data_IF_072917029039
#
_entry.id   IF_072917029039
#
_cell.length_a   1.000
_cell.length_b   1.000
_cell.length_c   1.000
_cell.angle_alpha   90.00
_cell.angle_beta   90.00
_cell.angle_gamma   90.00
#
_symmetry.space_group_name_H-M   'P 1'
#
loop_
_entity.id
_entity.type
_entity.pdbx_description
1 polymer ?
#
# COMPACT_ATOMS: atom_id res chain seq x y z
N UNK A 1 -5.42 45.55 20.52
CA UNK A 1 -4.51 44.07 20.17
C UNK A 1 -4.84 43.79 19.10
N UNK A 2 -4.37 43.84 18.25
CA UNK A 2 -4.60 43.04 16.65
C UNK A 2 -5.05 41.67 16.22
N UNK A 3 -5.91 42.21 15.89
CA UNK A 3 -6.66 40.64 15.55
C UNK A 3 -5.63 39.84 14.33
N UNK A 4 -4.70 39.12 15.25
CA UNK A 4 -3.88 38.30 15.11
C UNK A 4 -4.57 37.22 14.74
N UNK A 5 -5.78 36.85 13.63
CA UNK A 5 -6.52 35.73 13.56
C UNK A 5 -5.49 35.14 12.34
N UNK A 6 -4.43 33.99 12.81
CA UNK A 6 -3.84 33.76 11.49
C UNK A 6 -4.19 33.23 10.71
N UNK A 7 -3.63 34.10 9.01
CA UNK A 7 -4.81 33.90 8.37
C UNK A 7 -4.31 32.21 7.63
N UNK A 8 -4.94 31.40 7.18
CA UNK A 8 -5.70 30.24 6.76
C UNK A 8 -4.48 30.13 5.50
N UNK A 9 -3.13 29.38 5.46
CA UNK A 9 -2.67 29.44 4.23
C UNK A 9 -2.91 28.73 3.12
N UNK A 10 -2.32 29.53 1.60
CA UNK A 10 -2.53 28.96 0.35
C UNK A 10 -2.78 27.22 0.32
N UNK A 11 -1.89 27.11 1.33
CA UNK A 11 -1.53 25.47 1.34
C UNK A 11 -2.81 24.82 1.85
N UNK A 12 -3.23 25.47 2.69
CA UNK A 12 -3.88 24.79 3.75
C UNK A 12 -5.68 25.07 2.50
N UNK A 13 -5.71 26.14 2.47
CA UNK A 13 -7.15 26.42 1.47
C UNK A 13 -6.98 25.52 0.26
N UNK A 14 -6.10 25.96 -0.49
CA UNK A 14 -5.87 24.96 -1.65
C UNK A 14 -6.44 22.99 -1.06
N UNK A 15 -5.59 22.38 -0.12
CA UNK A 15 -5.90 20.84 0.05
C UNK A 15 -7.31 21.21 0.66
N UNK A 16 -8.13 21.95 1.91
CA UNK A 16 -9.47 21.70 1.74
C UNK A 16 -10.25 22.04 0.99
N UNK A 17 -10.76 23.04 0.11
CA UNK A 17 -10.66 23.02 -0.88
C UNK A 17 -11.04 21.42 -2.04
N UNK A 18 -9.61 21.58 -2.56
CA UNK A 18 -9.81 20.06 -3.23
C UNK A 18 -10.10 18.95 -2.77
N UNK A 19 -9.81 18.72 -1.16
CA UNK A 19 -10.56 17.44 -0.83
C UNK A 19 -12.17 17.87 -0.56
N UNK A 20 -13.00 18.80 -0.27
CA UNK A 20 -13.89 18.94 0.13
C UNK A 20 -14.99 18.55 -1.85
N UNK A 21 -14.63 19.48 -2.33
CA UNK A 21 -14.74 18.90 -3.83
C UNK A 21 -14.69 17.78 -4.38
N UNK A 22 -13.79 16.69 -4.03
CA UNK A 22 -13.55 15.77 -4.74
C UNK A 22 -14.57 14.80 -5.48
N UNK A 23 -15.49 14.44 -4.31
CA UNK A 23 -16.69 13.72 -5.10
C UNK A 23 -17.48 14.38 -6.80
N UNK A 24 -17.18 15.56 -6.65
CA UNK A 24 -18.36 16.36 -7.23
C UNK A 24 -17.60 16.34 -8.52
N UNK A 25 -15.83 16.35 -8.46
CA UNK A 25 -15.20 16.00 -9.83
C UNK A 25 -15.22 14.92 -10.45
N UNK A 26 -15.20 15.33 -11.76
CA UNK A 26 -14.78 14.22 -12.54
C UNK A 26 -13.62 13.40 -12.87
N UNK A 27 -13.43 12.15 -12.58
CA UNK A 27 -11.62 11.66 -13.45
C UNK A 27 -11.66 11.65 -14.59
N UNK A 28 -10.26 11.50 -14.99
CA UNK A 28 -10.14 11.30 -16.62
C UNK A 28 -10.50 10.11 -16.87
N UNK A 29 -10.64 9.23 -17.25
CA UNK A 29 -10.48 7.72 -17.76
C UNK A 29 -9.44 7.24 -17.99
N UNK A 30 -8.60 7.62 -17.65
CA UNK A 30 -6.98 6.68 -17.38
C UNK A 30 -6.65 6.70 -15.97
N UNK A 31 -7.57 7.41 -15.76
CA UNK A 31 -7.39 7.64 -13.51
C UNK A 31 -8.28 6.82 -12.82
N UNK A 32 -9.76 6.85 -13.76
CA UNK A 32 -10.52 5.75 -13.00
C UNK A 32 -9.87 4.56 -13.23
N UNK A 33 -9.51 3.92 -14.23
CA UNK A 33 -9.12 2.83 -14.77
C UNK A 33 -8.05 2.55 -13.83
N UNK A 34 -6.94 2.88 -13.69
CA UNK A 34 -5.88 3.00 -12.87
C UNK A 34 -6.63 2.86 -11.48
N UNK A 35 -7.37 3.48 -11.11
CA UNK A 35 -7.92 3.61 -9.84
C UNK A 35 -8.74 2.32 -9.51
N UNK A 36 -9.53 1.43 -10.68
CA UNK A 36 -10.28 0.46 -10.09
C UNK A 36 -8.88 -0.46 -10.26
N UNK A 37 -7.89 -0.84 -10.86
CA UNK A 37 -7.08 -2.01 -10.77
C UNK A 37 -6.47 -2.07 -9.10
N UNK A 38 -5.98 -0.72 -8.66
CA UNK A 38 -5.37 -0.73 -7.40
C UNK A 38 -6.59 -0.77 -6.30
N UNK A 39 -7.82 -0.33 -6.42
CA UNK A 39 -9.03 -1.03 -5.69
C UNK A 39 -8.87 -2.48 -5.50
N UNK A 40 -9.16 -2.89 -6.67
CA UNK A 40 -9.16 -4.48 -7.19
C UNK A 40 -8.09 -5.22 -6.31
N UNK A 41 -6.58 -4.50 -6.45
CA UNK A 41 -5.38 -5.33 -5.95
C UNK A 41 -5.86 -5.30 -4.28
N UNK A 42 -5.92 -4.17 -3.71
CA UNK A 42 -5.79 -3.98 -2.49
C UNK A 42 -6.88 -4.71 -1.89
N UNK A 43 -8.44 -4.62 -2.17
CA UNK A 43 -9.43 -5.69 -1.84
C UNK A 43 -8.90 -7.17 -1.88
N UNK A 44 -8.28 -7.40 -2.52
CA UNK A 44 -7.02 -8.85 -3.23
C UNK A 44 -6.80 -9.46 -1.86
N UNK A 45 -5.36 -8.28 -1.61
CA UNK A 45 -4.43 -8.05 -0.58
C UNK A 45 -5.28 -8.46 0.67
N UNK A 46 -6.09 -7.34 1.03
CA UNK A 46 -7.30 -7.77 2.12
C UNK A 46 -7.96 -9.12 2.93
N UNK A 47 -8.46 -9.59 1.65
CA UNK A 47 -9.10 -11.00 1.30
C UNK A 47 -8.41 -12.02 1.98
N UNK A 48 -7.17 -12.29 1.12
CA UNK A 48 -5.79 -13.01 1.37
C UNK A 48 -5.00 -12.83 2.89
N UNK A 49 -5.31 -11.44 3.07
CA UNK A 49 -4.23 -11.41 4.06
C UNK A 49 -4.87 -11.32 5.44
N UNK A 50 -6.60 -11.25 5.65
CA UNK A 50 -7.53 -11.80 6.75
C UNK A 50 -6.90 -12.95 7.22
N UNK A 51 -6.30 -13.92 6.61
CA UNK A 51 -6.03 -15.65 7.17
C UNK A 51 -4.47 -15.60 7.08
N UNK A 52 -3.76 -14.80 6.82
CA UNK A 52 -2.28 -14.10 7.65
C UNK A 52 -2.04 -13.71 9.22
N UNK A 53 -1.43 -14.03 9.38
CA UNK A 53 -1.47 -13.81 11.47
C UNK A 53 -1.73 -12.07 11.79
N UNK A 54 -1.09 -11.50 10.83
CA UNK A 54 -1.64 -10.00 11.25
C UNK A 54 -3.19 -9.80 11.37
N UNK A 55 -3.39 -10.24 10.21
CA UNK A 55 -5.17 -10.15 9.47
C UNK A 55 -5.96 -11.17 10.87
N UNK A 56 -5.44 -11.98 11.10
CA UNK A 56 -6.44 -13.07 12.25
C UNK A 56 -6.50 -12.39 13.10
N UNK A 57 -5.19 -11.41 13.77
CA UNK A 57 -4.97 -10.69 14.74
C UNK A 57 -5.74 -9.41 14.98
N UNK A 58 -6.33 -8.92 13.71
CA UNK A 58 -7.08 -8.06 13.71
C UNK A 58 -8.38 -8.10 13.75
N UNK A 59 -8.91 -9.21 13.21
CA UNK A 59 -9.96 -9.45 12.79
C UNK A 59 -10.58 -10.09 14.60
N UNK A 60 -9.68 -10.54 15.65
CA UNK A 60 -9.92 -11.00 16.71
C UNK A 60 -9.89 -9.50 17.65
N UNK A 61 -9.07 -8.53 17.41
CA UNK A 61 -9.06 -7.46 17.90
C UNK A 61 -10.25 -6.49 17.89
N UNK A 62 -10.82 -6.78 16.92
CA UNK A 62 -11.69 -5.85 15.94
C UNK A 62 -13.40 -6.65 16.85
N UNK A 63 -13.43 -7.83 16.62
CA UNK A 63 -14.14 -8.57 17.79
C UNK A 63 -14.46 -8.65 18.93
N UNK A 64 -13.42 -8.39 20.09
CA UNK A 64 -12.77 -8.00 21.05
C UNK A 64 -13.74 -6.45 21.66
N UNK A 65 -13.04 -5.02 20.44
CA UNK A 65 -13.89 -3.87 20.66
C UNK A 65 -15.25 -3.89 20.46
N UNK A 66 -15.57 -4.83 19.72
CA UNK A 66 -16.99 -4.56 19.09
C UNK A 66 -17.14 -3.29 18.46
N UNK A 67 -18.79 -3.02 18.23
CA UNK A 67 -19.14 -1.21 17.95
C UNK A 67 -20.54 -1.70 17.22
N UNK A 68 -21.01 -0.46 17.22
CA UNK A 68 -22.07 -0.29 15.75
C UNK A 68 -21.87 -1.33 14.38
N UNK A 69 -22.66 -2.01 14.20
CA UNK A 69 -22.19 -2.50 12.72
C UNK A 69 -22.16 -1.80 11.11
N UNK A 70 -21.39 -1.15 11.17
CA UNK A 70 -21.68 0.06 10.05
C UNK A 70 -20.92 -0.49 8.98
N UNK A 71 -19.96 -1.41 9.59
CA UNK A 71 -18.80 -1.90 7.88
C UNK A 71 -17.81 -3.02 8.35
N UNK A 72 -18.08 -3.73 7.03
CA UNK A 72 -17.44 -5.31 7.06
C UNK A 72 -16.08 -5.26 7.28
N UNK A 73 -15.54 -6.22 7.93
CA UNK A 73 -14.08 -7.02 8.15
C UNK A 73 -13.77 -7.62 6.93
N UNK A 74 -13.19 -7.97 5.83
CA UNK A 74 -13.45 -8.53 4.89
C UNK A 74 -12.42 -9.43 5.06
N UNK A 75 -12.75 -10.75 4.66
CA UNK A 75 -12.19 -12.22 4.79
C UNK A 75 -12.45 -12.93 5.91
N UNK A 76 -13.99 -12.02 6.73
CA UNK A 76 -14.08 -12.43 7.98
C UNK A 76 -16.16 -12.46 8.01
N UNK A 77 -16.49 -12.80 9.43
CA UNK A 77 -17.66 -12.29 9.43
C UNK A 77 -18.13 -11.55 10.39
N UNK A 78 -17.02 -10.86 11.00
CA UNK A 78 -17.22 -9.42 11.27
C UNK A 78 -17.71 -8.19 10.71
N UNK A 79 -18.68 -7.81 11.48
CA UNK A 79 -19.60 -6.26 11.24
C UNK A 79 -19.04 -5.70 12.17
N UNK A 80 -18.84 -4.62 12.38
CA UNK A 80 -17.91 -3.47 13.58
C UNK A 80 -18.42 -2.02 12.81
N UNK A 81 -17.79 -1.08 13.98
CA UNK A 81 -17.83 0.45 13.59
C UNK A 81 -16.82 0.78 12.40
N UNK A 82 -16.94 1.66 11.77
CA UNK A 82 -16.06 2.41 10.70
C UNK A 82 -14.73 2.04 11.08
N UNK A 83 -14.66 2.66 12.40
CA UNK A 83 -13.07 2.66 12.81
C UNK A 83 -12.35 1.53 12.57
N UNK A 84 -12.88 0.37 13.31
CA UNK A 84 -12.60 -0.66 14.07
C UNK A 84 -12.11 -1.57 12.50
N UNK A 85 -13.07 -1.42 11.70
CA UNK A 85 -13.26 -2.02 10.48
C UNK A 85 -12.25 -1.98 9.40
N UNK A 86 -11.99 -0.02 9.26
CA UNK A 86 -10.65 0.21 8.84
C UNK A 86 -9.49 -0.31 9.28
N UNK A 87 -9.79 -0.46 10.87
CA UNK A 87 -8.17 -1.20 11.53
C UNK A 87 -7.71 -2.00 10.95
N UNK A 88 -8.97 -3.61 10.84
CA UNK A 88 -8.40 -4.67 10.95
C UNK A 88 -8.62 -4.77 8.90
N UNK A 89 -8.99 -4.43 8.52
CA UNK A 89 -8.92 -4.44 7.00
C UNK A 89 -7.50 -3.78 6.34
N UNK A 90 -6.80 -2.70 7.24
CA UNK A 90 -5.85 -1.96 6.79
C UNK A 90 -4.56 -2.93 7.30
N UNK A 91 -4.75 -3.98 8.29
CA UNK A 91 -3.81 -4.76 8.68
C UNK A 91 -3.82 -5.74 7.96
N UNK A 92 -5.35 -6.30 7.81
CA UNK A 92 -5.23 -7.34 6.64
C UNK A 92 -4.17 -6.98 5.26
N UNK A 93 -4.68 -5.50 4.64
CA UNK A 93 -4.25 -5.67 3.04
C UNK A 93 -2.69 -5.06 3.33
N UNK A 94 -1.93 -5.65 4.56
CA UNK A 94 -0.55 -5.05 4.63
C UNK A 94 -0.11 -6.75 4.79
N UNK A 95 -0.57 -7.64 5.52
CA UNK A 95 -0.19 -8.99 6.02
C UNK A 95 0.70 -9.84 5.29
N UNK A 96 1.04 -9.35 4.30
CA UNK A 96 1.66 -10.85 3.04
C UNK A 96 2.44 -10.16 1.64
N UNK A 97 2.66 -8.47 2.50
CA UNK A 97 3.53 -8.04 1.32
C UNK A 97 2.95 -7.95 -0.23
N UNK A 98 1.39 -7.83 -0.74
CA UNK A 98 0.60 -7.90 -1.74
C UNK A 98 0.19 -6.86 -2.32
N UNK A 99 0.56 -5.90 -0.71
CA UNK A 99 -0.47 -4.41 -1.47
C UNK A 99 0.83 -3.30 -2.46
N UNK A 100 -0.16 -2.59 -3.33
CA UNK A 100 0.80 -1.39 -3.71
C UNK A 100 1.79 -0.88 -3.07
N UNK A 101 3.05 0.29 -3.93
CA UNK A 101 3.53 0.88 -3.79
C UNK A 101 4.25 1.99 -4.39
N UNK A 102 4.09 3.33 -3.62
CA UNK A 102 4.23 4.38 -4.38
C UNK A 102 5.78 4.98 -3.90
N UNK A 103 6.55 5.25 -5.06
CA UNK A 103 8.25 4.78 -5.26
C UNK A 103 8.16 6.16 -4.63
N UNK A 104 7.51 7.69 -5.23
CA UNK A 104 8.08 9.10 -4.76
C UNK A 104 7.47 9.31 -2.75
N UNK A 105 6.83 8.58 -2.44
CA UNK A 105 6.42 9.26 -1.53
C UNK A 105 7.00 7.90 -0.46
N UNK A 106 7.34 6.86 -1.20
CA UNK A 106 7.96 5.58 0.08
C UNK A 106 7.38 5.02 0.77
N UNK A 107 5.84 4.66 0.30
CA UNK A 107 4.95 4.66 1.05
C UNK A 107 4.06 3.56 0.60
N UNK A 108 3.21 2.80 1.04
CA UNK A 108 2.36 1.83 0.65
C UNK A 108 1.45 2.23 0.73
N UNK A 109 0.06 3.17 -0.39
CA UNK A 109 -0.97 3.64 0.15
C UNK A 109 -2.15 3.32 0.05
N UNK A 110 -2.29 2.00 -0.70
CA UNK A 110 -3.38 1.04 -1.20
C UNK A 110 -4.10 0.42 0.35
N UNK A 111 -2.96 0.33 0.98
CA UNK A 111 -2.95 -0.95 2.26
C UNK A 111 -3.81 0.10 3.42
N UNK A 112 -4.15 1.49 3.29
CA UNK A 112 -4.80 1.91 4.41
C UNK A 112 -6.01 2.72 3.60
N UNK A 113 -5.58 3.80 2.39
CA UNK A 113 -7.04 3.82 1.76
C UNK A 113 -7.92 3.70 1.26
N UNK A 114 -7.69 1.95 0.89
CA UNK A 114 -8.99 1.63 0.43
C UNK A 114 -9.84 0.90 1.44
N UNK A 115 -9.10 0.40 2.69
CA UNK A 115 -9.65 0.56 3.89
C UNK A 115 -10.43 1.33 3.99
N UNK A 116 -9.67 2.52 4.54
CA UNK A 116 -10.45 3.61 4.87
C UNK A 116 -12.35 4.07 4.42
N UNK A 117 -11.83 3.69 2.85
CA UNK A 117 -12.60 4.21 1.79
C UNK A 117 -13.85 3.34 1.72
N UNK A 118 -13.49 2.08 1.93
CA UNK A 118 -14.24 0.92 1.92
C UNK A 118 -15.22 1.44 3.10
N UNK A 119 -14.66 1.49 4.73
CA UNK A 119 -15.29 1.61 6.07
C UNK A 119 -16.43 2.61 5.89
N UNK A 120 -15.79 3.88 5.04
CA UNK A 120 -16.59 5.03 5.22
C UNK A 120 -17.47 5.13 4.43
N UNK A 121 -17.51 4.55 3.66
CA UNK A 121 -18.56 4.09 2.14
C UNK A 121 -20.23 3.29 2.61
N UNK A 122 -19.63 2.28 3.03
CA UNK A 122 -20.52 1.27 3.57
C UNK A 122 -20.98 2.36 4.88
N UNK A 123 -20.49 2.69 5.80
CA UNK A 123 -20.87 3.79 7.14
C UNK A 123 -21.97 4.70 6.08
N UNK A 124 -21.97 5.68 5.28
CA UNK A 124 -22.17 6.90 4.87
C UNK A 124 -23.49 5.97 3.48
N UNK A 125 -23.31 4.80 3.07
CA UNK A 125 -24.52 4.21 2.12
C UNK A 125 -23.63 4.72 0.48
N UNK A 126 -22.84 5.12 0.80
CA UNK A 126 -21.82 6.02 -0.91
C UNK A 126 -22.29 4.51 -2.05
N UNK A 127 -22.06 5.24 -2.75
CA UNK A 127 -21.85 4.28 -4.15
C UNK A 127 -20.75 4.07 -4.37
N UNK A 128 -20.19 2.84 -5.37
CA UNK A 128 -19.09 2.45 -5.77
C UNK A 128 -17.86 3.82 -6.73
N UNK A 129 -18.85 4.46 -7.06
CA UNK A 129 -17.84 5.82 -7.64
C UNK A 129 -17.64 6.89 -7.05
N UNK A 130 -18.63 6.69 -5.76
CA UNK A 130 -17.95 7.61 -4.96
C UNK A 130 -16.70 7.28 -4.20
N UNK A 131 -16.89 6.10 -3.59
CA UNK A 131 -15.43 5.06 -3.47
C UNK A 131 -14.38 5.10 -3.68
N UNK A 132 -14.50 5.27 -5.43
CA UNK A 132 -13.33 5.32 -6.63
C UNK A 132 -13.09 6.72 -6.31
N UNK A 133 -13.56 7.57 -6.38
CA UNK A 133 -13.40 8.88 -6.26
C UNK A 133 -12.27 9.09 -4.89
N UNK A 134 -13.30 8.56 -3.84
CA UNK A 134 -12.39 8.76 -2.43
C UNK A 134 -10.91 8.43 -2.38
N UNK A 135 -10.84 7.03 -3.05
CA UNK A 135 -9.50 6.31 -3.26
C UNK A 135 -8.81 7.16 -4.27
N UNK A 136 -8.77 7.44 -5.06
CA UNK A 136 -8.11 8.86 -6.25
C UNK A 136 -7.66 9.66 -5.51
N UNK A 137 -8.90 10.50 -4.89
CA UNK A 137 -8.09 11.47 -3.52
C UNK A 137 -7.19 11.09 -2.56
N UNK A 138 -7.23 10.06 -2.17
CA UNK A 138 -6.55 9.50 -1.00
C UNK A 138 -5.15 8.90 -1.52
N UNK A 139 -4.86 8.89 -2.48
CA UNK A 139 -3.65 8.76 -3.32
C UNK A 139 -2.89 9.60 -3.53
N UNK A 140 -3.99 10.45 -4.18
CA UNK A 140 -3.27 12.03 -4.32
C UNK A 140 -2.92 12.77 -3.01
N UNK A 141 -3.54 13.13 -2.21
CA UNK A 141 -2.85 13.28 -0.64
C UNK A 141 -1.63 12.89 -0.02
N UNK A 142 -2.12 10.99 -0.20
CA UNK A 142 -1.10 10.74 0.53
C UNK A 142 0.63 10.43 0.28
N UNK A 143 0.60 10.39 -0.89
CA UNK A 143 1.19 10.49 -1.96
C UNK A 143 2.36 11.49 -1.98
N UNK A 144 1.46 12.42 -1.63
CA UNK A 144 2.20 14.33 -1.68
C UNK A 144 2.87 14.67 -0.26
N UNK A 145 2.45 13.75 0.85
CA UNK A 145 2.73 14.18 2.45
C UNK A 145 4.33 13.91 2.31
N UNK A 146 4.58 12.93 2.48
CA UNK A 146 6.34 12.43 2.59
C UNK A 146 7.01 13.16 1.88
N UNK A 147 7.18 13.47 0.34
CA UNK A 147 7.58 14.41 0.04
C UNK A 147 7.56 16.14 0.65
N UNK A 148 6.32 16.58 0.91
CA UNK A 148 6.66 17.76 1.30
C UNK A 148 7.11 17.42 2.80
N UNK A 149 7.71 16.29 3.68
CA UNK A 149 8.28 16.24 4.49
C UNK A 149 9.94 15.82 4.01
N UNK A 150 10.28 15.80 2.83
CA UNK A 150 12.11 15.23 2.54
C UNK A 150 12.00 13.64 2.99
N UNK A 151 11.35 12.82 2.02
CA UNK A 151 11.04 11.57 2.67
C UNK A 151 12.16 10.54 2.87
N UNK A 152 12.68 11.48 1.98
CA UNK A 152 14.54 10.38 2.30
C UNK A 152 15.23 10.47 3.77
N UNK A 153 15.09 12.24 4.05
CA UNK A 153 15.47 12.58 5.35
C UNK A 153 14.41 12.48 6.34
N UNK A 154 13.09 12.51 6.36
CA UNK A 154 12.24 12.10 6.95
C UNK A 154 12.03 10.10 7.92
N UNK A 155 12.47 9.39 6.99
CA UNK A 155 13.25 8.36 6.91
C UNK A 155 14.20 8.06 7.70
N UNK A 156 15.68 8.40 7.37
CA UNK A 156 16.40 8.39 7.63
C UNK A 156 16.68 9.02 8.85
N UNK A 157 15.76 9.69 9.80
CA UNK A 157 15.43 10.35 10.75
C UNK A 157 14.59 10.03 11.85
N UNK A 158 14.40 8.38 11.51
CA UNK A 158 13.67 7.28 12.46
C UNK A 158 12.43 7.46 12.59
N UNK A 159 11.53 8.14 11.23
CA UNK A 159 10.18 8.51 10.80
C UNK A 159 9.72 7.30 10.01
N UNK A 160 8.52 6.90 10.58
CA UNK A 160 7.41 5.87 8.99
C UNK A 160 6.83 6.83 8.41
N UNK A 161 7.90 7.11 7.07
CA UNK A 161 6.65 7.42 5.72
C UNK A 161 5.83 6.37 5.55
N UNK A 162 5.55 4.92 5.65
CA UNK A 162 4.83 4.68 5.63
C UNK A 162 3.89 4.32 6.29
N UNK A 163 3.47 5.20 7.33
CA UNK A 163 2.40 5.49 8.47
C UNK A 163 2.12 7.05 8.09
N UNK A 164 2.74 8.15 7.57
CA UNK A 164 2.46 9.34 7.35
C UNK A 164 1.58 9.26 6.14
N UNK A 165 1.99 9.24 5.07
CA UNK A 165 1.70 9.34 3.77
C UNK A 165 0.10 8.08 3.83
N UNK A 166 0.29 7.26 4.44
CA UNK A 166 -1.74 6.90 3.66
C UNK A 166 -2.29 7.25 4.99
N UNK A 167 -2.06 7.48 6.58
CA UNK A 167 -2.83 8.53 7.23
C UNK A 167 -3.62 9.40 6.98
N UNK A 168 -2.47 10.24 5.68
CA UNK A 168 -2.88 11.68 5.61
C UNK A 168 -4.33 11.20 4.19
N UNK A 169 -3.96 10.19 3.11
CA UNK A 169 -4.81 9.52 2.48
C UNK A 169 -6.49 9.22 2.30
N UNK A 170 -6.28 8.43 4.11
CA UNK A 170 -6.89 7.85 4.31
C UNK A 170 -8.17 8.73 4.87
N UNK A 171 -7.62 10.08 5.41
CA UNK A 171 -7.84 10.83 6.46
C UNK A 171 -9.19 12.02 5.04
N UNK A 172 -8.64 11.98 4.35
CA UNK A 172 -8.97 12.57 3.28
C UNK A 172 -10.09 11.70 2.59
N UNK A 173 -9.76 10.40 1.80
CA UNK A 173 -11.09 9.48 1.64
C UNK A 173 -12.24 9.41 2.55
N UNK A 174 -11.52 9.73 4.05
CA UNK A 174 -12.93 9.53 4.40
C UNK A 174 -13.50 10.65 4.64
N UNK A 175 -13.23 11.40 4.98
CA UNK A 175 -13.56 13.10 4.87
C UNK A 175 -14.60 13.56 3.89
N UNK A 176 -14.18 12.96 2.54
CA UNK A 176 -14.73 13.31 1.30
C UNK A 176 -16.08 12.28 1.06
N UNK A 177 -15.83 10.92 2.09
CA UNK A 177 -17.10 9.94 1.82
C UNK A 177 -18.48 10.56 2.96
N UNK A 178 -17.64 10.87 3.80
CA UNK A 178 -18.82 11.71 5.07
C UNK A 178 -18.87 13.13 4.77
N UNK A 179 -18.29 13.65 3.51
CA UNK A 179 -19.25 15.12 3.22
C UNK A 179 -18.78 16.12 3.98
N UNK A 180 -17.38 16.19 4.42
CA UNK A 180 -17.32 17.31 5.23
C UNK A 180 -17.20 18.80 4.54
N UNK A 181 -17.69 19.48 4.61
CA UNK A 181 -16.78 20.90 4.31
C UNK A 181 -15.88 21.12 4.35
N UNK A 182 -15.26 22.61 3.57
CA UNK A 182 -13.70 23.11 3.67
C UNK A 182 -13.54 22.89 4.98
N UNK A 183 -14.40 23.83 5.61
CA UNK A 183 -13.88 24.08 6.92
C UNK A 183 -13.97 22.85 8.21
N UNK A 184 -14.53 22.18 8.06
CA UNK A 184 -14.91 20.90 8.58
C UNK A 184 -13.34 20.01 7.87
N UNK A 185 -13.11 20.13 6.64
CA UNK A 185 -11.63 19.51 5.74
C UNK A 185 -10.59 20.15 6.88
N UNK A 186 -10.35 21.48 7.20
CA UNK A 186 -9.17 21.74 7.81
C UNK A 186 -9.04 21.34 9.57
N UNK A 187 -10.35 21.43 9.81
CA UNK A 187 -9.89 20.89 11.06
C UNK A 187 -9.80 19.24 10.97
N UNK A 188 -10.12 18.81 10.13
CA UNK A 188 -9.93 16.84 9.97
C UNK A 188 -8.73 16.80 9.97
N UNK A 189 -7.77 17.64 9.07
CA UNK A 189 -6.42 17.39 8.78
C UNK A 189 -5.50 17.95 9.86
N UNK A 190 -5.98 18.86 10.84
CA UNK A 190 -5.22 19.26 12.20
C UNK A 190 -5.56 17.77 13.18
N UNK A 191 -6.63 17.42 13.08
CA UNK A 191 -7.01 16.30 13.72
C UNK A 191 -6.08 14.88 13.72
N UNK A 192 -6.07 14.91 12.08
CA UNK A 192 -4.98 13.90 11.38
C UNK A 192 -3.42 14.39 11.71
N UNK A 193 -3.17 15.31 11.82
CA UNK A 193 -1.95 15.81 11.98
C UNK A 193 -1.44 15.96 13.82
N UNK A 194 -2.42 15.77 14.52
CA UNK A 194 -2.43 14.90 15.81
C UNK A 194 -2.27 13.61 16.32
N UNK A 195 -2.75 13.02 15.26
CA UNK A 195 -2.33 11.07 15.40
C UNK A 195 -1.09 10.85 14.62
N UNK A 196 -1.00 11.70 14.41
CA UNK A 196 0.26 11.30 13.19
C UNK A 196 1.30 10.64 14.11
N UNK A 197 2.14 9.38 13.71
CA UNK A 197 3.08 8.91 14.51
C UNK A 197 3.19 7.66 13.80
N UNK A 198 4.55 6.79 13.77
CA UNK A 198 4.91 5.63 13.75
C UNK A 198 6.64 5.94 13.43
N UNK A 199 7.06 4.72 13.90
CA UNK A 199 8.68 4.80 13.96
C UNK A 199 9.01 3.79 13.38
N UNK A 200 10.26 3.70 12.65
CA UNK A 200 11.09 3.04 11.44
C UNK A 200 11.69 1.74 11.99
N UNK A 201 11.37 1.25 13.33
CA UNK A 201 11.89 0.21 14.01
C UNK A 201 11.30 -1.01 13.56
N UNK A 202 10.22 -0.95 13.19
CA UNK A 202 8.85 -1.88 12.42
C UNK A 202 10.20 -3.28 11.28
N UNK A 203 10.90 -3.10 11.32
CA UNK A 203 12.00 -3.54 10.56
C UNK A 203 12.80 -5.02 11.24
N UNK A 204 12.53 -4.45 12.14
CA UNK A 204 12.89 -5.53 13.75
C UNK A 204 11.89 -6.61 13.55
N UNK A 205 10.44 -5.99 13.56
CA UNK A 205 9.49 -6.90 13.48
C UNK A 205 9.65 -8.51 12.71
N UNK A 206 9.69 -9.86 13.36
CA UNK A 206 9.95 -10.85 13.20
C UNK A 206 8.56 -11.37 12.21
N UNK A 207 7.56 -11.15 12.62
CA UNK A 207 6.22 -11.78 12.41
C UNK A 207 5.23 -11.27 11.34
N UNK A 208 5.65 -10.00 11.23
CA UNK A 208 4.93 -8.95 10.27
C UNK A 208 3.37 -8.18 10.46
N UNK A 209 3.61 -8.59 11.85
CA UNK A 209 2.24 -7.93 12.55
C UNK A 209 2.26 -5.91 12.99
N UNK A 210 3.71 -6.28 13.34
CA UNK A 210 3.78 -4.51 13.81
C UNK A 210 4.24 -3.70 12.58
N UNK A 211 4.58 -4.44 11.50
CA UNK A 211 4.56 -3.99 10.26
C UNK A 211 3.11 -3.52 9.48
N UNK A 212 2.48 -4.52 9.60
CA UNK A 212 1.10 -4.52 9.11
C UNK A 212 0.34 -3.22 9.93
N UNK A 213 0.97 -3.36 11.07
CA UNK A 213 -0.29 -1.94 11.99
C UNK A 213 0.24 -0.96 11.77
N UNK A 214 1.86 -0.83 11.33
CA UNK A 214 2.09 0.98 11.25
C UNK A 214 2.03 1.49 9.59
N UNK A 215 1.63 -0.07 8.47
CA UNK A 215 1.26 0.70 7.23
C UNK A 215 0.00 0.94 7.11
N UNK A 216 -0.61 0.36 7.36
CA UNK A 216 -2.23 -0.30 7.07
C UNK A 216 -2.96 0.29 8.05
N UNK A 217 -3.28 -0.88 9.05
CA UNK A 217 -4.13 -0.57 10.37
C UNK A 217 -4.20 0.78 11.05
N UNK A 218 -2.93 1.21 11.33
CA UNK A 218 -3.21 2.88 11.74
C UNK A 218 -3.10 3.89 11.99
N UNK A 219 -2.74 3.66 9.97
CA UNK A 219 -2.95 5.42 9.01
C UNK A 219 -4.64 4.86 8.80
N UNK A 220 -5.32 3.67 8.75
CA UNK A 220 -6.51 3.70 8.11
C UNK A 220 -7.79 4.28 9.20
N UNK A 221 -7.28 3.46 10.70
CA UNK A 221 -7.93 3.46 11.18
C UNK A 221 -7.92 5.45 12.34
N UNK A 222 -6.99 5.61 11.95
CA UNK A 222 -6.56 7.06 12.27
C UNK A 222 -7.40 8.05 11.63
N UNK A 223 -7.51 7.70 10.32
CA UNK A 223 -7.68 9.10 9.13
C UNK A 223 -8.85 8.90 9.47
N UNK A 224 -10.45 7.32 9.34
CA UNK A 224 -11.40 7.30 9.52
C UNK A 224 -11.90 7.51 11.03
N UNK A 225 -11.08 7.98 11.99
CA UNK A 225 -10.98 8.68 13.63
C UNK A 225 -11.08 10.21 12.83
N UNK A 226 -10.14 10.83 12.55
CA UNK A 226 -10.55 12.07 12.23
C UNK A 226 -11.72 12.48 11.81
N UNK A 227 -11.44 12.29 10.49
CA UNK A 227 -13.19 12.12 9.37
C UNK A 227 -14.55 12.08 10.45
N UNK A 228 -14.57 11.57 11.46
CA UNK A 228 -15.69 10.82 12.28
C UNK A 228 -15.92 11.64 13.60
N UNK A 229 -14.71 12.06 13.86
CA UNK A 229 -14.97 12.88 15.26
C UNK A 229 -15.36 14.47 14.65
N UNK A 230 -14.90 15.13 13.19
CA UNK A 230 -15.13 16.13 13.00
C UNK A 230 -16.67 16.25 12.40
N UNK A 231 -17.11 14.77 11.85
CA UNK A 231 -18.64 14.35 11.20
C UNK A 231 -19.21 14.63 12.38
N UNK A 232 -18.68 14.13 13.88
CA UNK A 232 -19.79 14.50 15.22
C UNK A 232 -19.72 16.03 15.71
N UNK A 233 -19.32 16.75 15.05
CA UNK A 233 -19.04 18.22 15.79
C UNK A 233 -18.14 18.67 16.26
N UNK A 234 -16.93 18.08 15.63
CA UNK A 234 -15.91 18.77 16.69
C UNK A 234 -15.07 19.69 15.57
N UNK A 235 -14.44 20.70 16.60
CA UNK A 235 -13.65 21.86 15.76
C UNK A 235 -12.53 21.79 15.79
N UNK A 236 -11.29 22.25 15.51
CA UNK A 236 -10.31 22.16 15.65
C UNK A 236 -9.61 23.69 15.18
N UNK A 237 -7.99 23.65 14.88
CA UNK A 237 -7.32 24.48 13.96
C UNK A 237 -7.39 24.70 12.96
N UNK A 238 -7.52 25.83 12.58
CA UNK A 238 -7.79 26.28 11.03
C UNK A 238 -6.48 26.21 10.06
N UNK A 239 -5.37 25.82 10.53
CA UNK A 239 -4.20 25.68 9.85
C UNK A 239 -3.14 25.01 10.47
N UNK A 240 -3.06 23.58 10.62
CA UNK A 240 -2.15 23.08 11.17
C UNK A 240 -0.42 23.12 10.51
N UNK A 241 -0.59 23.24 9.36
CA UNK A 241 1.05 23.82 8.26
C UNK A 241 1.87 24.63 8.12
N UNK A 242 0.75 25.94 8.60
CA UNK A 242 1.08 26.97 8.87
C UNK A 242 0.89 27.80 10.31
N UNK A 243 2.29 28.64 10.77
CA UNK A 243 1.77 29.06 11.94
C UNK A 243 3.24 28.89 13.09
N UNK A 244 3.04 29.14 14.19
CA UNK A 244 4.10 28.85 15.18
C UNK A 244 3.96 27.76 15.66
N UNK A 245 5.17 26.87 15.95
CA UNK A 245 4.86 25.23 16.09
C UNK A 245 3.85 24.16 15.23
N UNK A 246 3.66 25.01 13.57
CA UNK A 246 3.10 23.65 13.24
C UNK A 246 3.70 22.36 12.73
N UNK A 247 2.97 21.30 12.01
CA UNK A 247 3.57 20.47 12.05
C UNK A 247 4.48 20.07 10.98
N UNK A 248 4.94 20.93 9.75
CA UNK A 248 6.51 20.75 9.17
C UNK A 248 7.57 21.21 10.62
N UNK A 249 7.06 22.40 11.36
CA UNK A 249 8.08 22.28 12.50
C UNK A 249 8.19 21.21 13.08
N UNK A 250 7.31 20.43 13.63
CA UNK A 250 7.40 19.37 14.54
C UNK A 250 8.00 18.11 13.49
N UNK A 251 8.34 18.01 12.54
CA UNK A 251 8.10 16.45 11.60
C UNK A 251 9.87 16.78 10.56
N UNK A 252 9.69 18.22 10.14
CA UNK A 252 10.66 18.40 8.71
C UNK A 252 11.23 19.65 9.07
N UNK A 253 11.88 20.60 10.48
CA UNK A 253 12.43 21.50 10.99
C UNK A 253 13.29 22.09 10.07
N UNK A 254 13.98 21.71 9.21
CA UNK A 254 14.93 21.90 8.17
C UNK A 254 14.60 21.97 6.51
N UNK A 255 13.88 21.24 6.57
CA UNK A 255 13.69 20.85 4.81
C UNK A 255 12.28 20.53 4.51
N UNK A 256 11.32 21.35 5.07
CA UNK A 256 9.79 21.32 4.93
C UNK A 256 9.83 21.90 3.80
N UNK A 257 8.94 21.07 2.79
CA UNK A 257 8.42 22.22 1.13
C UNK A 257 7.14 21.76 1.39
N UNK A 258 6.29 22.41 1.61
CA UNK A 258 4.74 22.55 2.04
C UNK A 258 4.01 22.92 0.58
N UNK A 259 4.65 23.23 -0.37
CA UNK A 259 4.39 23.82 -1.67
C UNK A 259 3.99 22.53 -2.33
N UNK A 260 4.73 21.43 -2.31
CA UNK A 260 4.29 20.29 -2.99
C UNK A 260 3.11 19.38 -2.54
N UNK A 261 2.56 19.89 -1.41
CA UNK A 261 0.95 19.42 -1.42
C UNK A 261 0.19 19.99 -1.93
N UNK A 262 0.22 21.00 -3.12
CA UNK A 262 -0.48 21.56 -4.38
C UNK A 262 0.07 21.51 -5.49
N UNK A 263 1.47 20.86 -5.96
CA UNK A 263 2.25 21.00 -7.37
C UNK A 263 1.45 20.55 -8.22
N UNK A 264 0.47 20.68 -9.14
CA UNK A 264 0.01 19.50 -10.12
C UNK A 264 -1.11 19.17 -9.80
N UNK A 265 -1.69 19.38 -8.44
CA UNK A 265 -3.24 19.02 -7.70
C UNK A 265 -4.26 18.96 -8.71
N UNK A 266 -5.03 17.51 -8.91
CA UNK A 266 -5.72 17.75 -9.83
C UNK A 266 -5.50 17.78 -11.30
N UNK A 267 -4.51 17.78 -11.68
CA UNK A 267 -3.74 17.66 -12.96
C UNK A 267 -3.13 16.30 -13.00
N UNK A 268 -2.24 16.03 -11.87
CA UNK A 268 -1.03 14.93 -12.04
C UNK A 268 -2.02 14.25 -10.76
N UNK A 269 -2.16 12.82 -10.69
CA UNK A 269 -2.77 12.02 -9.65
C UNK A 269 -1.77 11.06 -9.60
N UNK A 270 -1.20 10.88 -7.98
CA UNK A 270 -0.57 9.90 -7.79
C UNK A 270 -0.65 8.25 -7.66
N UNK A 271 -2.27 8.42 -7.71
CA UNK A 271 -2.60 6.63 -8.40
C UNK A 271 -1.87 6.09 -9.56
N UNK A 272 -1.52 6.90 -10.57
CA UNK A 272 -1.02 6.49 -12.06
C UNK A 272 0.68 6.50 -11.68
N UNK A 273 1.05 6.91 -11.05
CA UNK A 273 2.36 7.08 -10.65
C UNK A 273 2.63 5.28 -9.48
N UNK A 274 1.26 4.89 -8.71
CA UNK A 274 1.50 3.73 -8.12
C UNK A 274 1.74 2.71 -8.81
N UNK A 275 2.67 1.82 -8.26
CA UNK A 275 3.11 0.19 -8.44
C UNK A 275 2.04 -0.68 -7.87
N UNK A 276 1.82 -2.05 -9.12
CA UNK A 276 0.98 -3.01 -8.27
C UNK A 276 2.40 -3.76 -8.40
N UNK A 277 2.51 -4.45 -7.05
CA UNK A 277 3.68 -5.50 -7.44
C UNK A 277 2.97 -7.09 -7.94
N UNK A 278 3.74 -7.38 -8.75
CA UNK A 278 3.39 -8.97 -9.28
C UNK A 278 3.34 -9.91 -8.66
N UNK A 279 4.63 -10.20 -7.65
CA UNK A 279 4.69 -10.96 -6.82
C UNK A 279 4.69 -10.71 -5.37
N UNK A 280 3.77 -11.33 -4.36
CA UNK A 280 3.70 -11.30 -2.95
C UNK A 280 4.86 -10.97 -2.32
N UNK A 281 5.87 -10.47 -2.00
CA UNK A 281 7.17 -10.22 -2.25
C UNK A 281 7.47 -8.65 -2.17
N UNK A 282 8.55 -8.44 -0.85
CA UNK A 282 9.03 -7.25 -0.43
C UNK A 282 9.45 -6.22 -1.80
N UNK A 283 8.73 -4.99 -1.82
CA UNK A 283 9.12 -3.74 -3.26
C UNK A 283 10.86 -4.45 -3.71
N UNK A 284 11.81 -4.27 -3.11
CA UNK A 284 13.28 -4.49 -3.53
C UNK A 284 13.46 -5.92 -4.28
N UNK A 285 12.68 -6.63 -4.19
CA UNK A 285 12.45 -8.46 -4.77
C UNK A 285 11.97 -8.19 -6.02
N UNK A 286 11.19 -7.54 -6.33
CA UNK A 286 10.41 -8.01 -7.56
C UNK A 286 11.23 -7.60 -8.74
N UNK A 287 12.15 -6.54 -8.84
CA UNK A 287 12.92 -6.62 -9.90
C UNK A 287 13.84 -7.65 -9.89
N UNK A 288 14.33 -8.18 -8.53
CA UNK A 288 15.34 -9.50 -9.01
C UNK A 288 14.71 -10.70 -9.45
N UNK A 289 13.49 -10.89 -8.88
CA UNK A 289 12.86 -11.61 -9.63
C UNK A 289 12.32 -11.57 -10.76
N UNK A 290 11.93 -10.64 -11.38
CA UNK A 290 11.86 -10.14 -12.77
C UNK A 290 12.89 -10.47 -14.00
N UNK A 291 14.49 -10.23 -13.49
CA UNK A 291 15.39 -10.32 -13.89
C UNK A 291 16.21 -11.91 -13.84
N UNK A 292 15.69 -12.20 -12.86
CA UNK A 292 15.99 -13.98 -12.79
C UNK A 292 14.87 -15.19 -13.46
N UNK A 293 13.34 -14.49 -13.87
CA UNK A 293 12.58 -15.08 -14.07
C UNK A 293 12.81 -15.28 -15.64
N UNK A 294 13.20 -14.12 -16.48
CA UNK A 294 13.96 -13.71 -17.77
C UNK A 294 14.87 -14.37 -18.22
N UNK A 295 16.30 -14.62 -16.93
CA UNK A 295 17.61 -14.87 -17.07
C UNK A 295 16.96 -16.87 -17.32
N UNK A 296 15.88 -17.28 -16.43
CA UNK A 296 15.57 -19.03 -16.59
C UNK A 296 15.05 -19.30 -17.96
N UNK A 297 13.87 -18.06 -18.04
CA UNK A 297 13.15 -18.76 -19.03
C UNK A 297 13.42 -18.73 -20.54
N UNK A 298 14.47 -17.26 -20.73
CA UNK A 298 14.93 -17.14 -22.00
C UNK A 298 15.46 -18.21 -22.71
N UNK A 299 16.67 -18.74 -21.24
CA UNK A 299 18.02 -20.22 -21.79
C UNK A 299 17.57 -21.40 -21.55
N UNK A 300 15.83 -21.34 -21.21
CA UNK A 300 15.83 -22.65 -20.44
C UNK A 300 16.01 -23.69 -19.66
N UNK A 301 16.87 -22.69 -18.77
CA UNK A 301 17.68 -23.30 -17.68
C UNK A 301 17.21 -24.30 -16.48
N UNK A 302 17.42 -25.41 -16.08
CA UNK A 302 17.16 -25.94 -14.84
C UNK A 302 17.58 -25.86 -13.80
N UNK A 303 16.66 -26.02 -12.64
CA UNK A 303 18.13 -25.74 -11.40
C UNK A 303 18.99 -26.41 -11.11
N UNK A 304 19.63 -27.71 -11.36
CA UNK A 304 21.45 -28.01 -11.72
C UNK A 304 22.02 -27.65 -13.09
N UNK A 305 21.75 -26.32 -13.72
CA UNK A 305 22.56 -25.86 -14.38
C UNK A 305 23.03 -24.95 -14.11
N UNK A 306 22.60 -24.19 -12.75
CA UNK A 306 23.23 -23.04 -12.30
C UNK A 306 24.08 -23.68 -11.19
N UNK A 307 24.99 -22.66 -11.54
CA UNK A 307 26.46 -23.01 -10.60
C UNK A 307 26.37 -21.49 -9.38
N UNK A 308 25.76 -20.24 -9.90
CA UNK A 308 26.40 -19.21 -8.94
C UNK A 308 24.91 -18.12 -9.46
N UNK A 309 24.88 -17.33 -8.86
CA UNK A 309 23.27 -16.36 -8.60
C UNK A 309 24.36 -15.02 -8.05
N UNK A 310 24.48 -14.30 -8.92
CA UNK A 310 24.90 -12.87 -8.11
C UNK A 310 23.52 -11.12 -8.29
N UNK A 311 23.03 -11.44 -7.19
CA UNK A 311 22.43 -10.15 -6.99
C UNK A 311 22.70 -8.73 -6.80
N UNK A 312 23.16 -7.96 -7.83
CA UNK A 312 23.89 -6.65 -7.25
C UNK A 312 22.44 -5.86 -7.34
N UNK A 313 22.28 -4.86 -6.08
CA UNK A 313 21.41 -4.02 -6.29
C UNK A 313 21.70 -2.79 -5.34
N UNK A 314 21.06 -1.65 -4.95
CA UNK A 314 21.05 -0.24 -4.07
C UNK A 314 21.41 -1.07 -2.67
N UNK A 315 22.31 -0.41 -2.21
CA UNK A 315 23.04 -0.48 -0.33
C UNK A 315 21.50 -0.38 0.09
N UNK A 316 20.68 0.60 0.04
CA UNK A 316 19.55 0.77 0.95
C UNK A 316 18.55 -0.43 0.77
N UNK A 317 18.65 -0.81 -0.37
CA UNK A 317 17.31 -2.03 -1.01
C UNK A 317 18.25 -3.24 -0.43
N UNK A 318 19.15 -3.63 -0.16
CA UNK A 318 19.86 -4.88 0.17
C UNK A 318 19.95 -4.89 1.70
N UNK A 319 20.10 -3.92 2.01
CA UNK A 319 19.92 -3.92 3.98
C UNK A 319 18.29 -4.32 4.17
N UNK A 320 17.69 -4.25 3.51
CA UNK A 320 15.64 -4.48 4.05
C UNK A 320 15.41 -6.02 3.54
N UNK A 321 16.51 -6.50 2.70
CA UNK A 321 15.88 -7.86 2.11
C UNK A 321 17.13 -9.20 1.63
N UNK A 322 18.22 -8.47 2.62
CA UNK A 322 19.55 -9.71 2.62
C UNK A 322 18.97 -10.94 3.71
N UNK A 323 18.62 -11.97 3.29
CA UNK A 323 18.85 -13.28 4.47
C UNK A 323 17.85 -12.74 5.89
N UNK A 324 16.29 -12.28 5.07
CA UNK A 324 15.71 -12.34 6.29
C UNK A 324 15.11 -13.40 6.79
N UNK A 325 14.87 -13.47 7.54
CA UNK A 325 13.65 -14.76 8.35
C UNK A 325 12.72 -15.41 7.94
N UNK A 326 11.82 -13.83 7.60
CA UNK A 326 10.71 -14.06 6.49
C UNK A 326 10.74 -14.28 5.26
N UNK A 327 10.01 -15.54 5.02
CA UNK A 327 10.00 -15.62 3.20
C UNK A 327 9.68 -14.68 2.27
N UNK A 328 9.04 -14.14 2.31
CA UNK A 328 8.65 -13.03 1.22
C UNK A 328 9.39 -11.95 1.06
N UNK A 329 10.42 -11.31 1.75
CA UNK A 329 11.11 -10.59 2.43
C UNK A 329 12.53 -11.12 2.29
N UNK A 330 13.05 -12.14 1.93
CA UNK A 330 14.34 -13.02 1.78
C UNK A 330 14.37 -12.84 0.65
N UNK A 331 15.62 -12.06 -0.07
CA UNK A 331 15.88 -12.08 -1.49
C UNK A 331 16.31 -13.84 -1.84
N UNK A 332 17.30 -14.12 -1.23
CA UNK A 332 17.82 -15.24 -1.69
C UNK A 332 17.07 -16.45 -1.77
N UNK A 333 16.23 -16.51 -1.01
CA UNK A 333 15.16 -17.93 -0.67
C UNK A 333 13.82 -17.31 -2.44
N UNK A 334 13.09 -16.52 -1.93
CA UNK A 334 12.44 -15.94 -3.11
C UNK A 334 13.51 -16.37 -4.44
N UNK A 335 14.33 -15.62 -4.71
CA UNK A 335 15.46 -16.05 -6.20
C UNK A 335 15.77 -17.60 -6.02
N UNK A 336 15.95 -18.46 -4.83
CA UNK A 336 15.87 -19.48 -5.11
C UNK A 336 14.44 -20.66 -5.42
N UNK A 337 13.12 -20.20 -4.85
CA UNK A 337 11.80 -20.76 -5.18
C UNK A 337 11.78 -19.76 -6.96
N UNK A 338 12.07 -19.20 -7.21
CA UNK A 338 11.92 -18.61 -8.79
C UNK A 338 12.65 -19.56 -9.68
N UNK A 339 13.96 -19.77 -9.07
CA UNK A 339 14.61 -21.17 -9.57
C UNK A 339 14.38 -22.47 -9.69
N UNK A 340 13.96 -23.09 -8.72
CA UNK A 340 12.95 -24.30 -8.65
C UNK A 340 11.48 -23.86 -9.16
N UNK A 341 10.82 -23.41 -9.15
CA UNK A 341 9.34 -23.76 -10.02
C UNK A 341 9.18 -22.83 -11.17
N UNK A 342 10.38 -21.42 -11.93
CA UNK A 342 10.08 -20.83 -12.40
C UNK A 342 8.85 -19.97 -12.56
N UNK A 343 8.53 -19.86 -11.46
CA UNK A 343 7.31 -18.58 -11.14
C UNK A 343 7.64 -18.28 -9.47
N UNK A 344 6.99 -17.41 -8.98
CA UNK A 344 6.53 -17.54 -6.98
C UNK A 344 5.01 -16.93 -7.37
N UNK A 345 3.99 -17.93 -6.47
CA UNK A 345 2.69 -17.42 -6.35
C UNK A 345 2.75 -17.23 -5.05
N UNK A 346 1.26 -16.87 -4.40
CA UNK A 346 0.98 -16.43 -3.56
C UNK A 346 1.37 -17.50 -2.32
N UNK A 347 0.80 -18.91 -2.16
CA UNK A 347 1.26 -19.66 -1.56
C UNK A 347 2.84 -20.39 -1.71
N UNK A 348 3.22 -19.96 -2.63
CA UNK A 348 5.10 -20.24 -2.43
C UNK A 348 6.26 -19.45 -1.65
N UNK A 349 5.26 -17.59 -1.78
CA UNK A 349 5.88 -16.49 -0.99
C UNK A 349 5.69 -16.85 0.60
N UNK A 350 4.59 -17.75 0.81
CA UNK A 350 4.19 -17.53 2.50
C UNK A 350 4.23 -18.84 2.95
N UNK A 351 4.67 -19.87 2.55
CA UNK A 351 4.94 -20.91 2.78
C UNK A 351 6.88 -21.27 3.67
N UNK A 352 6.45 -20.76 4.55
CA UNK A 352 7.86 -20.81 5.67
C UNK A 352 8.33 -22.28 5.53
N UNK A 353 7.96 -23.25 5.68
CA UNK A 353 8.54 -24.51 5.61
C UNK A 353 9.32 -24.86 4.42
N UNK A 354 8.99 -24.36 3.56
CA UNK A 354 9.92 -24.29 2.13
C UNK A 354 11.53 -23.50 2.84
N UNK A 355 10.99 -22.43 3.39
CA UNK A 355 12.23 -21.74 3.93
C UNK A 355 13.80 -23.14 4.52
N UNK A 356 13.19 -24.35 4.93
CA UNK A 356 13.96 -25.48 5.50
C UNK A 356 14.12 -26.70 4.32
N UNK A 357 13.29 -26.81 3.53
CA UNK A 357 13.88 -27.50 2.35
C UNK A 357 15.01 -27.53 1.42
N UNK A 358 15.76 -29.13 1.97
CA UNK A 358 17.05 -29.05 1.45
C UNK A 358 17.24 -28.56 -0.13
N UNK A 359 16.21 -28.89 -0.77
CA UNK A 359 16.54 -28.46 -2.55
C UNK A 359 16.53 -26.84 -2.67
N UNK A 360 15.62 -26.38 -1.63
CA UNK A 360 15.50 -24.73 -1.69
C UNK A 360 16.87 -24.62 -1.12
N UNK A 361 17.60 -25.08 0.33
CA UNK A 361 18.43 -24.27 0.49
C UNK A 361 19.60 -24.97 -0.37
N UNK A 362 19.42 -25.69 -1.00
CA UNK A 362 20.65 -26.16 -2.32
C UNK A 362 20.84 -24.65 -3.25
N UNK A 363 19.68 -24.63 -3.59
CA UNK A 363 19.91 -23.41 -4.61
C UNK A 363 19.87 -22.11 -3.78
N UNK A 364 19.43 -21.88 -2.83
CA UNK A 364 19.32 -20.67 -2.03
C UNK A 364 21.28 -20.44 -1.90
N UNK A 365 21.62 -21.46 -1.16
CA UNK A 365 23.42 -21.13 -1.47
C UNK A 365 24.12 -20.61 -2.65
N UNK A 366 23.62 -21.22 -3.46
CA UNK A 366 24.22 -20.23 -4.97
C UNK A 366 23.97 -19.01 -5.48
N UNK A 367 22.67 -18.08 -4.18
CA UNK A 367 22.50 -16.75 -4.22
C UNK A 367 23.25 -15.53 -3.46
N UNK A 368 24.39 -15.34 -4.13
CA UNK A 368 25.07 -14.11 -3.22
C UNK A 368 24.23 -12.68 -3.81
N UNK A 369 24.13 -11.86 -2.64
CA UNK A 369 23.57 -10.46 -2.75
C UNK A 369 24.63 -9.85 -2.49
N UNK A 370 24.92 -8.67 -3.53
CA UNK A 370 26.06 -7.62 -3.05
C UNK A 370 25.83 -6.36 -3.16
N UNK A 371 25.53 -5.55 -2.08
CA UNK A 371 25.00 -3.93 -2.31
C UNK A 371 26.01 -3.27 -3.46
N UNK A 372 25.58 -2.63 -3.80
CA UNK A 372 26.31 -1.52 -4.79
C UNK A 372 25.45 -0.36 -4.62
N UNK A 373 26.15 0.56 -4.12
CA UNK A 373 25.79 2.01 -3.80
C UNK A 373 25.36 2.57 -5.12
N UNK A 374 26.08 2.62 -6.30
CA UNK A 374 25.98 3.19 -7.60
C UNK A 374 25.04 2.80 -8.25
N UNK A 375 24.21 1.91 -8.07
CA UNK A 375 23.31 1.40 -8.68
C UNK A 375 21.71 2.03 -7.99
N UNK A 376 20.85 2.43 -9.00
CA UNK A 376 19.63 2.85 -8.47
C UNK A 376 18.53 2.23 -8.26
N UNK A 377 17.61 2.55 -7.15
CA UNK A 377 16.22 1.52 -6.41
C UNK A 377 15.36 0.78 -7.30
N UNK A 378 15.43 -0.43 -7.73
CA UNK A 378 14.50 -1.29 -8.07
C UNK A 378 15.41 -1.51 -9.49
N UNK A 379 16.59 -1.15 -10.19
CA UNK A 379 17.42 -1.88 -11.17
C UNK A 379 18.59 -2.64 -10.67
N UNK A 380 18.51 -3.59 -9.86
CA UNK A 380 19.13 -4.88 -9.89
C UNK A 380 20.19 -5.31 -10.99
N UNK A 381 21.47 -5.64 -10.96
CA UNK A 381 21.58 -6.70 -12.03
C UNK A 381 21.92 -8.10 -11.47
N UNK A 382 21.09 -8.94 -12.13
CA UNK A 382 21.33 -10.33 -11.71
C UNK A 382 22.27 -10.96 -13.02
N UNK A 383 23.43 -11.93 -12.70
CA UNK A 383 24.34 -12.34 -13.17
C UNK A 383 24.22 -13.95 -13.08
N UNK A 384 23.94 -14.61 -13.73
CA UNK A 384 23.72 -16.38 -13.29
C UNK A 384 24.59 -16.70 -14.11
N UNK A 385 26.18 -17.66 -13.47
CA UNK A 385 26.92 -18.45 -13.91
C UNK A 385 26.35 -19.88 -13.88
N UNK A 386 26.23 -20.42 -15.40
CA UNK A 386 25.87 -21.82 -15.67
C UNK A 386 27.28 -22.73 -15.26
N UNK A 387 26.91 -24.41 -14.77
CA UNK A 387 27.60 -25.28 -15.04
C UNK A 387 28.41 -25.77 -16.42
N UNK A 388 27.47 -25.37 -17.39
CA UNK A 388 28.15 -25.34 -19.10
C UNK A 388 29.36 -23.95 -19.33
N UNK A 389 29.50 -23.15 -18.17
CA UNK A 389 30.31 -22.04 -18.45
C UNK A 389 30.04 -20.99 -19.15
N UNK A 390 28.71 -20.61 -19.46
CA UNK A 390 27.83 -19.23 -19.63
C UNK A 390 27.82 -18.49 -18.63
N UNK A 391 27.91 -17.39 -19.00
CA UNK A 391 27.71 -16.44 -18.15
C UNK A 391 26.85 -15.39 -18.71
N UNK A 392 25.71 -14.87 -18.37
CA UNK A 392 24.34 -14.51 -18.60
C UNK A 392 23.92 -13.13 -17.07
N UNK A 393 23.69 -12.01 -18.22
CA UNK A 393 23.60 -11.23 -17.03
C UNK A 393 22.06 -10.33 -17.94
N UNK A 394 20.95 -9.49 -16.67
CA UNK A 394 19.84 -8.90 -17.12
C UNK A 394 20.22 -8.06 -15.93
N UNK A 395 19.47 -6.67 -16.25
CA UNK A 395 18.88 -5.55 -15.43
C UNK A 395 17.66 -5.35 -15.81
N UNK A 396 16.84 -5.34 -15.00
CA UNK A 396 15.13 -4.66 -15.41
C UNK A 396 15.68 -3.37 -15.10
N UNK A 397 14.87 -2.48 -16.54
CA UNK A 397 14.87 -0.89 -15.97
C UNK A 397 13.61 -0.67 -15.45
N UNK A 398 12.77 -0.91 -15.34
CA UNK A 398 11.37 -1.00 -15.11
C UNK A 398 10.47 -2.68 -14.93
N UNK A 399 10.48 -2.53 -13.82
CA UNK A 399 9.66 -3.58 -13.06
C UNK A 399 8.12 -3.87 -13.89
N UNK A 400 7.99 -4.98 -14.07
CA UNK A 400 6.06 -5.51 -14.49
C UNK A 400 5.29 -5.21 -13.30
N UNK A 401 4.41 -4.49 -13.30
CA UNK A 401 3.84 -3.47 -12.22
C UNK A 401 3.63 -2.33 -11.81
N UNK A 402 4.99 -1.65 -12.69
CA UNK A 402 5.41 -0.04 -12.46
C UNK A 402 4.69 0.93 -13.29
N UNK A 403 4.12 2.24 -13.56
CA UNK A 403 3.74 2.98 -13.95
C UNK A 403 4.64 2.80 -15.78
N UNK A 404 5.94 2.47 -15.61
CA UNK A 404 6.55 2.21 -17.19
C UNK A 404 6.17 1.37 -17.86
N UNK A 405 5.89 0.02 -17.28
CA UNK A 405 5.75 -1.34 -17.41
C UNK A 405 4.54 -1.78 -16.90
N UNK A 406 3.52 -1.38 -17.44
CA UNK A 406 2.19 -1.49 -16.26
C UNK A 406 1.82 -3.29 -16.53
N UNK A 407 1.49 -3.61 -15.20
CA UNK A 407 0.33 -4.75 -15.41
C UNK A 407 -0.88 -4.74 -16.00
N UNK A 408 -1.07 -5.05 -17.21
CA UNK A 408 -2.88 -5.30 -17.76
C UNK A 408 -3.82 -5.71 -16.60
N UNK A 409 -5.09 -5.00 -16.82
CA UNK A 409 -6.56 -5.44 -16.75
C UNK A 409 -6.43 -6.96 -16.54
N UNK A 410 -6.29 -7.97 -16.86
CA UNK A 410 -6.30 -9.21 -16.95
C UNK A 410 -5.09 -9.93 -15.93
N UNK A 411 -3.88 -9.18 -16.17
CA UNK A 411 -3.05 -10.08 -15.27
C UNK A 411 -3.43 -9.41 -13.66
N UNK A 412 -3.89 -8.60 -13.53
CA UNK A 412 -4.65 -7.83 -12.28
C UNK A 412 -5.71 -8.69 -11.88
N UNK A 413 -6.85 -8.67 -12.60
CA UNK A 413 -7.74 -9.65 -12.27
C UNK A 413 -7.15 -11.06 -12.25
N UNK A 414 -6.40 -11.46 -12.91
CA UNK A 414 -5.87 -13.06 -12.59
C UNK A 414 -5.49 -13.41 -11.27
N UNK A 415 -4.75 -12.01 -10.76
CA UNK A 415 -3.99 -12.33 -9.33
C UNK A 415 -4.98 -12.21 -8.75
N UNK A 416 -6.27 -11.15 -8.86
CA UNK A 416 -7.14 -10.56 -7.97
C UNK A 416 -7.76 -12.43 -7.87
N UNK A 417 -7.87 -13.47 -8.16
CA UNK A 417 -9.15 -14.25 -8.27
C UNK A 417 -8.10 -15.01 -7.95
N UNK A 418 -6.81 -15.49 -7.81
CA UNK A 418 -5.78 -16.15 -7.30
C UNK A 418 -5.89 -15.91 -5.58
N UNK A 419 -6.29 -14.98 -4.99
CA UNK A 419 -6.14 -13.82 -3.85
C UNK A 419 -7.56 -14.31 -3.18
N UNK A 420 -9.24 -14.31 -4.09
CA UNK A 420 -9.67 -14.22 -3.40
C UNK A 420 -10.75 -15.65 -3.44
N UNK A 421 -9.89 -16.39 -4.36
CA UNK A 421 -10.49 -17.93 -4.64
C UNK A 421 -10.59 -18.72 -3.60
N UNK A 422 -9.32 -18.51 -3.04
CA UNK A 422 -9.30 -19.60 -1.90
C UNK A 422 -9.96 -19.48 -0.96
N UNK A 423 -9.83 -17.77 0.10
CA UNK A 423 -10.69 -17.88 0.91
C UNK A 423 -12.34 -17.26 1.22
N UNK A 424 -12.71 -17.01 -0.52
CA UNK A 424 -13.96 -16.37 -0.47
C UNK A 424 -14.63 -17.90 -1.67
N UNK A 425 -14.06 -18.83 -2.50
CA UNK A 425 -14.75 -19.53 -3.42
C UNK A 425 -14.83 -18.81 -4.93
N UNK A 426 -14.71 -19.79 -5.96
CA UNK A 426 -14.04 -19.17 -7.05
C UNK A 426 -15.53 -18.21 -7.36
N UNK A 427 -16.52 -19.07 -7.60
CA UNK A 427 -18.00 -17.81 -7.64
C UNK A 427 -17.80 -16.12 -7.58
N UNK A 428 -17.91 -16.17 -5.75
CA UNK A 428 -17.83 -15.13 -5.36
C UNK A 428 -16.56 -14.49 -5.90
N UNK A 429 -15.47 -15.06 -6.20
CA UNK A 429 -13.96 -14.65 -6.33
C UNK A 429 -14.89 -13.38 -7.74
N UNK A 430 -15.46 -14.18 -9.05
CA UNK A 430 -15.28 -13.66 -9.98
C UNK A 430 -16.51 -12.66 -9.91
N UNK A 431 -17.32 -13.00 -9.08
CA UNK A 431 -18.72 -11.83 -8.53
C UNK A 431 -17.76 -10.27 -8.49
N UNK A 432 -16.85 -10.55 -7.17
CA UNK A 432 -16.33 -9.27 -6.83
C UNK A 432 -15.61 -8.54 -7.88
N UNK A 433 -14.66 -9.30 -8.27
CA UNK A 433 -13.72 -8.77 -9.40
C UNK A 433 -14.74 -8.29 -10.68
N UNK A 434 -15.71 -8.97 -11.12
CA UNK A 434 -16.47 -8.06 -12.11
C UNK A 434 -17.40 -7.03 -11.30
N UNK A 435 -17.73 -7.17 -10.52
CA UNK A 435 -18.21 -5.47 -9.73
C UNK A 435 -17.30 -4.82 -9.81
N UNK A 436 -16.05 -4.62 -9.13
CA UNK A 436 -14.83 -3.83 -8.82
C UNK A 436 -14.66 -3.47 -10.50
N UNK A 437 -14.61 -4.16 -11.27
CA UNK A 437 -14.30 -3.70 -12.86
C UNK A 437 -15.03 -2.64 -13.10
N UNK A 438 -16.54 -2.92 -13.24
CA UNK A 438 -17.68 -1.52 -12.64
C UNK A 438 -18.33 -1.23 -11.95
N UNK A 439 -17.48 -0.90 -11.04
CA UNK A 439 -17.52 -0.12 -9.60
C UNK A 439 -18.58 1.17 -9.65
N UNK A 440 -19.03 1.81 -10.92
CA UNK A 440 -19.51 2.93 -11.43
C UNK A 440 -20.92 2.43 -11.33
N UNK A 441 -21.33 1.27 -11.30
CA UNK A 441 -22.78 0.80 -11.53
C UNK A 441 -23.40 0.23 -10.06
N UNK A 442 -21.93 0.12 -8.86
CA UNK A 442 -22.61 -0.04 -7.86
C UNK A 442 -22.96 0.71 -6.99
N UNK A 443 -24.44 0.92 -6.82
CA UNK A 443 -25.15 2.01 -6.47
C UNK A 443 -25.22 1.91 -4.74
N UNK A 444 -24.99 0.97 -4.19
CA UNK A 444 -24.09 1.18 -3.08
C UNK A 444 -23.21 -0.42 -2.64
N UNK A 445 -22.09 0.37 -2.14
CA UNK A 445 -20.57 -0.35 -1.64
C UNK A 445 -21.30 -1.36 -0.88
N UNK A 446 -21.95 -1.38 0.18
CA UNK A 446 -22.71 -2.11 1.05
C UNK A 446 -23.27 -3.49 0.11
N UNK A 447 -23.31 -3.47 -0.81
CA UNK A 447 -23.72 -4.73 -2.00
C UNK A 447 -22.17 -5.38 -2.35
N UNK A 448 -21.34 -4.97 -1.63
CA UNK A 448 -20.21 -5.78 -2.26
C UNK A 448 -19.64 -6.69 -0.72
N UNK A 449 -20.25 -6.13 0.25
CA UNK A 449 -20.12 -6.98 1.22
C UNK A 449 -20.19 -8.27 2.00
N UNK A 450 -21.55 -8.96 1.01
CA UNK A 450 -21.97 -10.41 1.09
C UNK A 450 -20.09 -11.08 0.16
N UNK A 451 -19.68 -10.49 -0.76
CA UNK A 451 -18.95 -10.68 -1.68
C UNK A 451 -17.51 -10.91 -0.74
N UNK A 452 -17.35 -9.96 0.08
CA UNK A 452 -16.10 -9.69 1.13
C UNK A 452 -15.61 -10.83 2.19
N UNK A 453 -17.26 -11.51 2.63
CA UNK A 453 -17.02 -12.59 3.68
C UNK A 453 -17.70 -13.92 3.20
N UNK A 454 -16.41 -14.78 3.61
CA UNK A 454 -16.60 -16.55 3.18
C UNK A 454 -18.21 -16.67 3.54
#
# INVERSE_FOLDING_TARGET
MADDTPEISPVMRGLSQYISNALAQDLPDAVAEKAKHHLLDTLASMVSGAHMVPGELAVKYARLQGGTPEATVAGSDVVTNAVNAALANGMSAHADETDDSHFTSRSHLGCAVVPAALAMAEKEKRSGLDMLKAVVLGYDIGGRLTPSLNANRFYAAGHSTHTFAPLFGSAAAASALANLSEDQTRWMISYTAQQASGVNCWQRDEDHIEKAFDFGGMAARNGVASATMVQAGWTGLEDVFSGPRNFFFAFAPDDAQPELLLHELGKRYEITLTNIKKWTVGSPIQAVLDSTQALILENDLAPDDIAEIIVRMSDNESHVVDSRHIADINCQHMTAVMVMDKTVTFETAHDNDRMNDPDILAQKAKVKLTPDPSLPRRQPIIEIKTTDGRDLTHRTMAVRGTPDNPMTKQEVGDKAFELFAGPLGETKAQDLIDRVWNIEDVANVRDLSPLLMP
#
